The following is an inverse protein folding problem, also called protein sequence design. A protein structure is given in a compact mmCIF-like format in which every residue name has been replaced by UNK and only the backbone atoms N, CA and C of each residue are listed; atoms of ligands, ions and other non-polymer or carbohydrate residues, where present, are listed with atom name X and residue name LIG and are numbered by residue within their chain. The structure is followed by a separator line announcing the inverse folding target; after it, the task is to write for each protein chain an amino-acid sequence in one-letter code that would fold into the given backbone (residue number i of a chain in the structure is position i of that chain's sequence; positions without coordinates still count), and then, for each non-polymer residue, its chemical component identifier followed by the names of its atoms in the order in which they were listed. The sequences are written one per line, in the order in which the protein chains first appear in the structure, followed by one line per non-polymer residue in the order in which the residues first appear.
data_IF_841026336477
#
_entry.id   IF_841026336477
#
_cell.length_a   1.000
_cell.length_b   1.000
_cell.length_c   1.000
_cell.angle_alpha   90.00
_cell.angle_beta   90.00
_cell.angle_gamma   90.00
#
_symmetry.space_group_name_H-M   'P 1'
#
loop_
_entity.id
_entity.type
_entity.pdbx_description
1 polymer ?
#
# COMPACT_ATOMS: atom_id res chain seq x y z
N UNK A 1 -28.33 6.99 -33.16
CA UNK A 1 -28.09 6.46 -32.40
C UNK A 1 -27.60 7.20 -31.27
N UNK A 2 -26.64 7.50 -31.10
CA UNK A 2 -26.02 8.06 -30.14
C UNK A 2 -26.74 9.50 -29.35
N UNK A 3 -27.00 10.50 -29.93
CA UNK A 3 -27.93 11.51 -30.23
C UNK A 3 -28.85 11.74 -29.52
N UNK A 4 -29.76 10.34 -28.87
CA UNK A 4 -31.12 10.29 -28.22
C UNK A 4 -30.93 9.93 -26.82
N UNK A 5 -29.20 9.30 -26.62
CA UNK A 5 -29.16 8.59 -25.13
C UNK A 5 -28.06 9.08 -24.93
N UNK A 6 -27.74 10.19 -25.40
CA UNK A 6 -26.03 10.83 -24.50
C UNK A 6 -26.16 11.01 -23.37
N UNK A 7 -27.97 11.11 -22.78
CA UNK A 7 -28.03 11.54 -21.56
C UNK A 7 -27.30 10.44 -20.39
N UNK A 8 -27.55 9.05 -21.10
CA UNK A 8 -27.13 7.93 -19.77
C UNK A 8 -25.65 7.70 -19.92
N UNK A 9 -25.02 8.07 -20.30
CA UNK A 9 -23.52 8.36 -20.04
C UNK A 9 -23.07 9.22 -19.53
N UNK A 10 -23.47 10.17 -19.28
CA UNK A 10 -23.55 11.30 -19.05
C UNK A 10 -23.97 11.14 -17.23
N UNK A 11 -24.94 10.93 -16.88
CA UNK A 11 -25.67 10.37 -15.62
C UNK A 11 -24.97 9.73 -15.33
N UNK A 12 -24.95 8.43 -15.48
CA UNK A 12 -23.27 7.46 -15.36
C UNK A 12 -21.86 7.73 -14.72
N UNK A 13 -21.65 9.01 -15.42
CA UNK A 13 -20.53 9.24 -14.85
C UNK A 13 -20.31 10.11 -14.15
N UNK A 14 -21.81 11.25 -13.96
CA UNK A 14 -22.03 12.15 -12.56
C UNK A 14 -22.24 11.70 -11.74
N UNK A 15 -22.91 10.50 -11.34
CA UNK A 15 -23.58 9.64 -10.39
C UNK A 15 -22.23 8.82 -10.09
N UNK A 16 -21.48 8.51 -10.84
CA UNK A 16 -20.18 8.08 -9.88
C UNK A 16 -19.16 8.65 -9.80
N UNK A 17 -19.08 10.07 -10.08
CA UNK A 17 -18.28 11.21 -9.97
C UNK A 17 -19.07 11.88 -8.38
N UNK A 18 -20.54 11.80 -8.55
CA UNK A 18 -20.82 12.19 -7.10
C UNK A 18 -20.73 11.55 -5.40
N UNK A 19 -20.69 10.23 -5.88
CA UNK A 19 -20.60 8.52 -4.91
C UNK A 19 -18.91 8.82 -4.49
N UNK A 20 -17.91 9.13 -5.52
CA UNK A 20 -17.13 9.59 -5.30
C UNK A 20 -16.49 10.88 -4.54
N UNK A 21 -16.91 11.52 -4.99
CA UNK A 21 -16.77 12.79 -4.21
C UNK A 21 -17.42 12.88 -2.20
N UNK A 22 -18.88 11.97 -2.24
CA UNK A 22 -19.02 11.80 -1.07
C UNK A 22 -18.66 10.88 0.10
N UNK A 23 -18.01 9.51 -0.99
CA UNK A 23 -17.20 8.74 -0.30
C UNK A 23 -15.98 8.88 -0.06
N UNK A 24 -14.89 9.60 -0.61
CA UNK A 24 -13.77 9.80 -0.74
C UNK A 24 -13.37 11.06 0.20
N UNK A 25 -14.14 12.12 0.02
CA UNK A 25 -14.42 12.77 0.79
C UNK A 25 -12.92 14.04 0.70
N UNK A 26 -12.46 14.89 -0.81
CA UNK A 26 -11.33 15.07 -1.18
C UNK A 26 -11.09 16.15 -0.79
N UNK A 27 -11.97 16.88 0.17
CA UNK A 27 -11.69 18.42 1.05
C UNK A 27 -11.41 17.75 2.63
N UNK A 28 -11.48 16.80 2.61
CA UNK A 28 -11.00 16.25 4.33
C UNK A 28 -9.07 16.10 3.43
N UNK A 29 -8.22 16.93 3.68
CA UNK A 29 -6.55 17.09 4.30
C UNK A 29 -6.47 15.70 4.83
N UNK A 30 -5.92 14.23 4.18
CA UNK A 30 -5.09 13.02 4.67
C UNK A 30 -3.71 13.78 5.40
N UNK A 31 -3.77 13.28 7.05
CA UNK A 31 -2.96 13.63 7.47
C UNK A 31 -1.46 13.43 6.34
N UNK A 32 -0.20 14.04 6.93
CA UNK A 32 0.56 13.77 6.22
C UNK A 32 1.26 12.67 6.70
N UNK A 33 1.55 11.67 6.03
CA UNK A 33 2.50 10.85 6.55
C UNK A 33 3.99 10.67 5.91
N UNK A 34 4.78 10.25 6.88
CA UNK A 34 6.74 10.27 6.73
C UNK A 34 6.93 9.00 6.81
N UNK A 35 7.60 7.97 5.88
CA UNK A 35 8.57 7.33 6.28
C UNK A 35 10.08 7.25 6.41
N UNK A 36 10.58 6.15 7.03
CA UNK A 36 11.73 6.25 7.18
C UNK A 36 12.80 4.59 7.11
N UNK A 37 13.81 4.10 6.75
CA UNK A 37 14.18 2.91 6.73
C UNK A 37 15.83 2.61 7.17
N UNK A 38 15.65 2.11 8.21
CA UNK A 38 16.82 0.78 8.83
C UNK A 38 17.20 -0.22 7.92
N UNK A 39 18.90 0.08 7.76
CA UNK A 39 19.53 -1.19 7.10
C UNK A 39 20.32 -1.81 8.26
N UNK A 40 20.56 -3.69 7.94
CA UNK A 40 21.23 -4.04 9.39
C UNK A 40 21.73 -4.81 8.27
N UNK A 41 23.02 -4.90 9.09
CA UNK A 41 24.05 -5.96 8.24
C UNK A 41 23.67 -7.15 9.73
N UNK A 42 23.21 -7.99 9.16
CA UNK A 42 23.13 -9.55 10.40
C UNK A 42 23.84 -10.59 9.56
N UNK A 43 24.45 -10.90 11.14
CA UNK A 43 25.49 -12.44 10.69
C UNK A 43 25.69 -12.82 12.05
N UNK A 44 26.46 -14.25 11.69
CA UNK A 44 27.19 -14.86 13.18
C UNK A 44 28.55 -14.57 12.64
N UNK A 45 29.49 -13.83 13.94
CA UNK A 45 31.24 -14.31 12.80
C UNK A 45 31.63 -16.01 13.54
N UNK A 46 32.17 -16.14 12.44
CA UNK A 46 33.26 -17.36 13.04
C UNK A 46 34.36 -17.39 13.82
N UNK A 47 34.34 -18.11 15.05
CA UNK A 47 35.64 -18.41 15.64
C UNK A 47 36.60 -18.58 15.27
N UNK A 48 36.96 -19.16 14.07
CA UNK A 48 38.47 -19.51 13.54
C UNK A 48 37.69 -19.56 11.97
N UNK A 49 38.08 -17.78 11.78
CA UNK A 49 38.17 -17.36 10.31
C UNK A 49 38.65 -18.04 9.23
N UNK A 50 40.01 -18.73 9.56
CA UNK A 50 40.74 -19.70 8.69
C UNK A 50 40.11 -20.82 8.12
N UNK A 51 38.91 -21.74 9.00
CA UNK A 51 38.02 -22.78 8.74
C UNK A 51 37.19 -22.62 7.86
N UNK A 52 37.68 -23.68 6.29
CA UNK A 52 36.36 -23.77 5.57
C UNK A 52 35.01 -23.88 6.24
N UNK A 53 34.92 -25.65 6.83
CA UNK A 53 33.63 -26.06 7.32
C UNK A 53 33.12 -24.90 8.16
N UNK A 54 34.23 -23.97 8.89
CA UNK A 54 32.61 -23.75 9.95
C UNK A 54 32.20 -21.77 9.17
N UNK A 55 33.19 -21.55 8.30
CA UNK A 55 32.66 -20.36 7.63
C UNK A 55 30.92 -20.87 6.63
N UNK A 56 31.38 -22.25 6.28
CA UNK A 56 30.22 -22.77 5.66
C UNK A 56 29.08 -22.70 6.46
N UNK A 57 29.06 -23.21 8.12
CA UNK A 57 27.89 -23.31 9.16
C UNK A 57 27.77 -22.04 9.40
N UNK A 58 28.32 -20.86 9.46
CA UNK A 58 28.82 -19.66 10.29
C UNK A 58 27.66 -18.79 9.20
N UNK A 59 28.00 -19.26 7.79
CA UNK A 59 27.31 -18.31 6.42
C UNK A 59 25.80 -18.70 6.59
N UNK A 60 25.62 -20.04 6.67
CA UNK A 60 24.42 -20.54 6.75
C UNK A 60 23.39 -20.09 8.09
N UNK A 61 23.88 -20.42 9.23
CA UNK A 61 23.08 -19.88 10.69
C UNK A 61 23.02 -17.99 10.42
N UNK A 62 23.62 -17.44 9.72
CA UNK A 62 23.57 -16.04 9.53
C UNK A 62 22.28 -16.08 8.32
N UNK A 63 22.11 -16.62 7.42
CA UNK A 63 20.81 -16.51 6.33
C UNK A 63 19.69 -16.85 8.01
N UNK A 64 19.91 -18.26 8.14
CA UNK A 64 18.44 -18.46 9.37
C UNK A 64 18.17 -17.52 10.10
N UNK A 65 19.16 -16.59 11.00
CA UNK A 65 19.26 -15.53 11.83
C UNK A 65 18.48 -14.39 11.42
N UNK A 66 18.71 -13.56 9.74
CA UNK A 66 18.12 -12.96 9.77
C UNK A 66 16.46 -13.11 9.17
N UNK A 67 16.12 -14.47 8.88
CA UNK A 67 14.94 -14.86 8.83
C UNK A 67 14.01 -14.46 9.80
N UNK A 68 14.68 -15.08 11.27
CA UNK A 68 14.01 -15.37 12.30
C UNK A 68 14.06 -13.73 12.85
N UNK A 69 15.08 -13.15 13.03
CA UNK A 69 15.03 -11.53 13.28
C UNK A 69 13.67 -10.68 12.37
N UNK A 70 13.74 -11.09 11.09
CA UNK A 70 12.76 -10.09 10.36
C UNK A 70 11.27 -10.71 11.40
N UNK A 71 10.86 -11.47 11.57
CA UNK A 71 9.98 -12.10 11.59
C UNK A 71 9.97 -11.50 13.51
N UNK A 72 11.12 -11.53 14.33
CA UNK A 72 11.21 -10.90 15.47
C UNK A 72 10.99 -9.38 15.68
N UNK A 73 11.21 -8.69 14.75
CA UNK A 73 11.15 -7.02 14.21
C UNK A 73 9.50 -6.87 14.25
N UNK A 74 8.90 -7.76 13.81
CA UNK A 74 7.44 -7.76 13.23
C UNK A 74 6.33 -7.93 14.48
N UNK A 75 7.17 -8.69 15.59
CA UNK A 75 6.38 -9.12 16.81
C UNK A 75 6.27 -7.95 17.72
N UNK A 76 5.19 -8.70 18.81
CA UNK A 76 4.78 -7.26 19.65
C UNK A 76 5.69 -7.08 20.99
N UNK A 77 6.35 -8.66 21.20
CA UNK A 77 7.00 -8.22 22.15
C UNK A 77 8.34 -7.51 21.73
N UNK A 78 8.93 -6.78 20.29
CA UNK A 78 9.86 -6.24 20.02
C UNK A 78 9.16 -4.99 20.23
N UNK A 79 7.90 -4.76 19.48
CA UNK A 79 7.08 -3.55 19.54
C UNK A 79 7.21 -2.98 21.12
N UNK A 80 7.04 -3.77 21.56
CA UNK A 80 6.55 -3.40 23.30
C UNK A 80 7.97 -2.92 24.08
N UNK A 81 9.01 -3.66 23.66
CA UNK A 81 10.50 -3.00 24.31
C UNK A 81 10.88 -1.85 23.93
N UNK A 82 10.53 -1.60 22.37
CA UNK A 82 10.56 -0.41 21.44
C UNK A 82 9.51 0.80 22.43
N UNK A 83 8.43 0.40 22.57
CA UNK A 83 7.71 1.14 23.48
C UNK A 83 7.90 1.81 24.41
N UNK A 84 8.44 1.16 25.68
CA UNK A 84 9.20 1.41 26.78
C UNK A 84 10.06 1.79 26.85
N UNK A 85 11.28 1.83 25.59
CA UNK A 85 12.50 2.45 25.20
C UNK A 85 12.11 3.95 25.19
N UNK A 86 10.98 4.45 24.42
CA UNK A 86 9.83 5.97 24.09
C UNK A 86 9.95 6.23 25.03
N UNK A 87 9.11 5.83 25.91
CA UNK A 87 8.12 5.73 27.17
C UNK A 87 9.51 6.37 28.36
N UNK A 88 10.69 5.92 28.22
CA UNK A 88 11.79 6.27 28.86
C UNK A 88 12.20 7.73 28.39
N UNK A 89 12.10 8.16 27.18
CA UNK A 89 12.46 9.60 26.65
C UNK A 89 11.33 10.51 27.05
N UNK A 90 10.06 10.12 27.19
CA UNK A 90 8.85 10.68 27.32
C UNK A 90 8.31 10.93 26.21
N UNK A 91 8.07 9.37 24.96
CA UNK A 91 7.49 9.99 24.07
C UNK A 91 6.69 8.61 24.35
N UNK A 92 5.22 8.38 24.40
CA UNK A 92 4.00 7.82 24.28
C UNK A 92 3.69 7.22 23.01
N UNK A 93 3.97 5.67 22.74
CA UNK A 93 3.83 5.34 21.58
C UNK A 93 3.40 4.39 22.00
N UNK A 94 1.77 3.99 21.85
CA UNK A 94 1.71 2.14 21.82
C UNK A 94 2.03 1.28 21.10
N UNK A 95 2.42 0.35 21.93
CA UNK A 95 3.15 -1.03 21.15
C UNK A 95 2.53 -1.67 19.70
N UNK A 96 1.20 -1.42 19.63
CA UNK A 96 0.07 -1.93 18.37
C UNK A 96 0.37 -0.91 17.64
N UNK A 97 0.44 0.10 17.59
CA UNK A 97 1.02 0.99 16.73
C UNK A 97 1.90 1.11 16.22
N UNK A 98 2.95 1.11 16.49
CA UNK A 98 4.51 0.64 16.77
C UNK A 98 4.38 -0.86 15.73
N UNK A 99 3.95 -1.87 16.12
CA UNK A 99 3.90 -2.85 15.27
C UNK A 99 2.85 -2.71 14.13
N UNK A 100 1.77 -2.17 13.78
CA UNK A 100 1.05 -1.45 12.78
C UNK A 100 2.48 -0.82 11.55
N UNK A 101 3.05 0.08 12.26
CA UNK A 101 3.16 1.07 11.20
C UNK A 101 5.12 0.06 10.83
N UNK A 102 5.24 -0.65 11.51
CA UNK A 102 6.93 -1.07 11.11
C UNK A 102 6.50 -2.38 10.26
N UNK A 103 7.23 -2.17 9.20
CA UNK A 103 7.63 -3.31 8.16
C UNK A 103 9.28 -3.86 8.55
N UNK A 104 9.32 -5.12 8.34
CA UNK A 104 10.61 -6.02 8.59
C UNK A 104 10.48 -6.73 6.99
N UNK A 105 12.07 -6.45 6.28
CA UNK A 105 11.67 -7.44 5.08
C UNK A 105 13.36 -7.39 5.14
N UNK A 106 13.92 -9.04 4.35
CA UNK A 106 15.24 -8.90 4.37
C UNK A 106 15.51 -9.16 2.58
N UNK A 107 17.04 -8.48 2.19
CA UNK A 107 17.27 -8.46 1.02
C UNK A 107 18.68 -9.40 1.83
N UNK A 108 19.40 -10.43 0.69
CA UNK A 108 20.49 -11.34 1.58
C UNK A 108 20.61 -11.36 2.80
N UNK A 109 21.62 -10.89 3.07
CA UNK A 109 22.35 -10.48 4.96
C UNK A 109 21.61 -9.23 4.97
N UNK A 110 20.97 -8.31 4.06
CA UNK A 110 20.66 -7.16 4.88
C UNK A 110 19.26 -7.38 5.19
N UNK A 111 18.95 -6.82 6.62
CA UNK A 111 17.38 -6.76 7.42
C UNK A 111 17.01 -5.22 6.84
N UNK A 112 16.19 -4.97 6.15
CA UNK A 112 15.70 -3.72 6.22
C UNK A 112 13.81 -3.58 6.75
N UNK A 113 14.00 -2.32 7.79
CA UNK A 113 13.08 -1.60 8.50
C UNK A 113 12.42 -0.99 8.15
N UNK A 114 11.60 -0.67 7.37
CA UNK A 114 10.58 0.40 7.21
C UNK A 114 9.45 0.68 8.16
N UNK A 115 9.53 2.05 8.40
CA UNK A 115 8.55 2.71 9.33
C UNK A 115 7.89 3.75 8.89
N UNK A 116 6.48 4.17 9.09
CA UNK A 116 5.54 5.15 8.62
C UNK A 116 4.94 5.71 9.88
N UNK A 117 5.08 7.22 9.89
CA UNK A 117 4.10 7.44 11.04
C UNK A 117 3.86 8.86 10.61
N UNK A 118 3.19 9.65 11.72
CA UNK A 118 1.98 10.93 11.43
C UNK A 118 3.32 11.99 11.65
N UNK A 119 4.01 11.98 12.50
CA UNK A 119 5.23 13.17 12.80
C UNK A 119 6.61 12.63 12.81
N UNK A 120 7.08 13.69 11.43
CA UNK A 120 8.67 13.19 11.85
C UNK A 120 9.17 13.38 12.37
N UNK A 121 9.50 14.11 14.08
CA UNK A 121 10.39 13.98 14.75
C UNK A 121 9.55 12.41 15.94
N UNK A 122 8.78 12.26 15.94
CA UNK A 122 8.28 11.32 16.76
C UNK A 122 9.34 10.15 15.57
N UNK A 123 8.76 10.25 14.59
CA UNK A 123 9.40 8.87 13.53
C UNK A 123 11.10 8.63 13.74
N UNK A 124 11.70 9.87 14.05
CA UNK A 124 12.91 9.75 13.74
C UNK A 124 12.84 9.17 15.72
N UNK A 125 12.73 9.21 16.89
CA UNK A 125 12.43 9.18 18.09
C UNK A 125 12.59 7.23 17.27
N UNK A 126 11.53 6.89 16.99
CA UNK A 126 11.03 5.62 16.95
C UNK A 126 12.47 4.99 16.46
N UNK A 127 12.53 5.18 15.36
CA UNK A 127 14.06 5.01 14.32
C UNK A 127 15.00 4.43 14.89
N UNK A 128 15.33 5.82 16.60
CA UNK A 128 16.39 5.61 17.15
C UNK A 128 16.04 4.64 18.05
N UNK A 129 15.08 4.25 18.20
CA UNK A 129 14.95 3.47 19.17
C UNK A 129 14.82 1.78 18.88
N UNK A 130 14.54 1.65 17.52
CA UNK A 130 14.49 0.69 16.80
C UNK A 130 15.78 0.03 16.68
N UNK A 131 16.80 0.59 16.63
CA UNK A 131 17.70 0.80 16.01
C UNK A 131 18.94 0.16 17.30
N UNK A 132 18.52 0.74 18.39
CA UNK A 132 19.21 0.57 19.49
C UNK A 132 18.40 -0.71 19.83
N UNK A 133 17.48 -1.34 20.06
CA UNK A 133 16.61 -2.06 20.92
C UNK A 133 17.32 -3.60 19.68
N UNK A 134 17.32 -2.97 18.18
CA UNK A 134 17.94 -4.47 17.53
C UNK A 134 19.39 -4.54 17.63
N UNK A 135 20.14 -3.57 18.17
CA UNK A 135 21.61 -3.91 18.83
C UNK A 135 22.48 -4.82 20.28
N UNK A 136 20.97 -4.27 20.60
CA UNK A 136 21.20 -4.28 22.19
C UNK A 136 20.54 -5.79 22.54
N UNK A 137 19.10 -5.42 22.63
CA UNK A 137 18.16 -6.17 23.05
C UNK A 137 18.40 -7.93 22.03
N UNK A 138 18.43 -7.60 21.22
CA UNK A 138 18.67 -8.94 20.19
C UNK A 138 18.50 -9.85 20.67
N UNK A 139 19.69 -10.07 21.66
CA UNK A 139 19.97 -11.80 22.24
C UNK A 139 18.98 -11.93 23.34
N UNK A 140 18.50 -10.83 23.86
CA UNK A 140 17.27 -11.42 24.57
C UNK A 140 15.62 -11.83 23.87
N UNK A 141 15.48 -11.49 22.54
CA UNK A 141 14.50 -12.32 22.34
C UNK A 141 15.05 -13.78 21.25
N UNK A 142 16.59 -13.74 21.06
CA UNK A 142 16.56 -15.05 19.77
C UNK A 142 18.44 -15.46 21.09
N UNK A 143 17.87 -15.69 22.33
CA UNK A 143 19.43 -16.02 23.05
C UNK A 143 20.24 -17.16 22.70
N UNK A 144 19.66 -18.16 21.87
CA UNK A 144 20.65 -19.00 21.44
C UNK A 144 21.33 -19.00 20.14
N UNK A 145 20.81 -18.12 19.17
CA UNK A 145 21.69 -17.62 17.96
C UNK A 145 22.29 -16.85 18.01
N UNK A 146 22.10 -16.04 19.46
CA UNK A 146 23.07 -14.54 19.51
C UNK A 146 24.51 -14.94 20.86
N UNK A 147 24.02 -16.22 21.44
CA UNK A 147 25.13 -16.98 22.14
C UNK A 147 26.10 -17.51 21.19
N UNK A 148 26.19 -17.17 19.77
CA UNK A 148 27.10 -17.84 18.96
C UNK A 148 27.93 -17.01 18.44
N UNK A 149 28.06 -15.61 18.88
CA UNK A 149 28.19 -14.07 18.41
C UNK A 149 27.97 -13.60 17.40
N UNK A 150 26.47 -13.64 17.48
CA UNK A 150 25.60 -13.27 16.25
C UNK A 150 25.22 -11.58 16.51
N UNK A 151 25.13 -11.24 15.63
CA UNK A 151 25.01 -9.72 15.61
C UNK A 151 24.54 -8.73 14.65
N UNK A 152 23.63 -8.09 14.72
CA UNK A 152 22.91 -6.84 13.85
C UNK A 152 23.54 -5.76 14.23
N UNK A 153 24.24 -5.12 12.75
CA UNK A 153 25.27 -3.65 12.78
C UNK A 153 23.92 -2.91 11.68
N UNK A 154 23.84 -1.83 12.36
CA UNK A 154 23.26 -0.74 11.71
C UNK A 154 24.08 -0.36 10.07
N UNK A 155 23.71 -0.40 9.74
CA UNK A 155 24.92 -0.04 7.93
C UNK A 155 24.21 0.98 7.44
N UNK A 156 22.62 1.94 6.90
CA UNK A 156 21.98 2.71 6.78
C UNK A 156 21.04 3.20 7.74
N UNK A 157 20.83 4.48 7.35
CA UNK A 157 19.73 4.76 7.97
C UNK A 157 18.81 5.79 7.29
N UNK A 158 18.21 5.43 6.21
CA UNK A 158 17.11 6.24 5.36
C UNK A 158 16.63 7.40 5.98
N UNK A 159 16.37 8.74 5.41
CA UNK A 159 16.11 10.23 6.02
C UNK A 159 14.79 10.12 6.40
N UNK A 160 13.99 10.80 6.51
CA UNK A 160 12.87 10.95 7.08
C UNK A 160 12.38 12.11 5.87
N UNK A 161 11.17 10.84 5.30
CA UNK A 161 10.62 11.78 4.23
C UNK A 161 8.95 11.39 3.91
N UNK A 162 8.51 12.85 3.76
CA UNK A 162 6.79 12.80 3.52
C UNK A 162 6.78 12.22 2.33
N UNK A 163 5.63 11.76 2.50
CA UNK A 163 4.83 10.09 1.55
C UNK A 163 4.14 10.63 0.56
N UNK A 164 3.93 11.58 -0.45
CA UNK A 164 3.37 12.26 -1.28
C UNK A 164 2.28 11.15 -1.92
N UNK A 165 1.12 12.07 -2.67
CA UNK A 165 -0.34 11.09 -3.37
C UNK A 165 0.93 10.21 -4.28
N UNK A 166 0.56 8.69 -4.21
CA UNK A 166 1.38 7.66 -5.04
C UNK A 166 -0.03 8.18 -6.54
N UNK A 167 1.33 7.44 -7.96
CA UNK A 167 0.77 7.49 -9.01
C UNK A 167 -0.79 6.84 -9.06
N UNK A 168 -0.65 5.51 -8.49
CA UNK A 168 -2.30 4.92 -7.96
C UNK A 168 -3.24 5.78 -7.51
N UNK A 169 -3.20 6.96 -6.91
CA UNK A 169 -3.96 7.83 -5.91
C UNK A 169 -4.69 8.59 -7.48
N UNK A 170 -3.30 9.69 -7.80
CA UNK A 170 -3.49 10.40 -8.91
C UNK A 170 -4.38 9.78 -10.14
N UNK A 171 -4.15 8.46 -10.46
CA UNK A 171 -4.98 7.55 -11.50
C UNK A 171 -6.67 6.86 -11.20
N UNK A 172 -6.65 6.90 -10.00
CA UNK A 172 -7.97 6.28 -9.43
C UNK A 172 -8.95 6.78 -9.68
N UNK A 173 -9.21 8.36 -10.06
CA UNK A 173 -10.40 9.31 -10.14
C UNK A 173 -10.50 8.94 -11.17
N UNK A 174 -9.55 9.20 -12.53
CA UNK A 174 -9.75 9.12 -14.09
C UNK A 174 -10.15 7.91 -14.64
N UNK A 175 -9.59 6.68 -13.84
CA UNK A 175 -9.81 5.53 -14.49
C UNK A 175 -11.30 5.12 -13.49
N UNK A 176 -11.77 5.77 -12.70
CA UNK A 176 -13.35 5.35 -12.24
C UNK A 176 -14.34 5.65 -13.58
N UNK A 177 -13.88 7.42 -13.73
CA UNK A 177 -14.46 7.78 -14.97
C UNK A 177 -14.47 7.53 -15.96
N UNK A 178 -13.39 6.60 -16.33
CA UNK A 178 -13.60 6.08 -17.94
C UNK A 178 -14.21 5.00 -17.64
N UNK A 179 -14.24 4.12 -16.96
CA UNK A 179 -15.43 3.07 -16.93
C UNK A 179 -16.57 3.06 -16.49
N UNK A 180 -16.82 4.02 -15.95
CA UNK A 180 -18.27 4.72 -15.77
C UNK A 180 -18.87 5.15 -17.39
N UNK A 181 -17.94 5.72 -17.58
CA UNK A 181 -18.26 6.19 -19.31
C UNK A 181 -18.76 5.52 -20.14
N UNK A 182 -17.60 4.29 -20.36
CA UNK A 182 -17.77 3.29 -20.72
C UNK A 182 -18.99 2.18 -20.54
N UNK A 183 -18.94 1.86 -19.61
CA UNK A 183 -20.45 1.59 -18.95
C UNK A 183 -21.97 2.17 -19.39
N UNK A 184 -21.72 3.56 -19.22
CA UNK A 184 -22.93 4.44 -19.80
C UNK A 184 -23.13 4.53 -21.38
N UNK A 185 -21.68 4.29 -22.02
CA UNK A 185 -22.45 4.18 -23.41
C UNK A 185 -22.98 2.67 -23.69
N UNK A 186 -22.50 1.54 -23.07
CA UNK A 186 -22.44 0.45 -23.02
C UNK A 186 -24.19 0.39 -22.66
N UNK A 187 -24.77 0.87 -22.00
CA UNK A 187 -26.38 0.58 -21.25
C UNK A 187 -26.74 2.04 -21.92
N UNK A 188 -26.35 2.90 -22.90
CA UNK A 188 -27.15 3.46 -24.10
C UNK A 188 -27.46 2.65 -25.32
N UNK A 189 -26.46 1.80 -25.48
CA UNK A 189 -26.46 0.90 -26.95
C UNK A 189 -27.31 -0.07 -26.65
N UNK A 190 -27.60 -0.85 -25.03
CA UNK A 190 -28.37 -1.64 -24.91
C UNK A 190 -30.08 -0.87 -24.39
N UNK A 191 -30.10 0.09 -24.28
CA UNK A 191 -31.90 1.01 -24.12
C UNK A 191 -31.77 1.55 -25.81
N UNK A 192 -30.80 1.39 -26.76
CA UNK A 192 -31.71 1.43 -28.20
C UNK A 192 -31.62 0.28 -29.01
N UNK A 193 -31.00 -0.82 -27.84
CA UNK A 193 -31.31 -2.41 -28.21
C UNK A 193 -32.81 -2.62 -28.19
N UNK A 194 -33.27 -2.17 -26.69
CA UNK A 194 -34.59 -2.71 -26.28
C UNK A 194 -35.48 -1.56 -26.82
N UNK A 195 -35.47 -0.79 -27.28
CA UNK A 195 -36.75 0.02 -27.76
C UNK A 195 -37.30 -0.42 -28.92
N UNK A 196 -38.28 -1.18 -28.91
CA UNK A 196 -38.82 -1.61 -29.94
C UNK A 196 -40.00 -0.83 -30.36
N UNK A 197 -39.84 0.57 -30.59
CA UNK A 197 -40.74 1.50 -30.96
C UNK A 197 -40.51 2.37 -31.97
N UNK A 198 -41.40 1.73 -33.29
CA UNK A 198 -41.43 2.28 -35.14
C UNK A 198 -41.40 3.94 -34.55
N UNK A 199 -40.51 4.70 -35.02
CA UNK A 199 -40.36 5.91 -34.72
C UNK A 199 -40.49 6.73 -36.53
N UNK A 200 -39.96 6.01 -37.17
CA UNK A 200 -39.30 6.49 -38.08
C UNK A 200 -39.90 6.06 -39.73
N UNK A 201 -39.99 6.49 -40.57
CA UNK A 201 -40.51 5.71 -41.85
C UNK A 201 -39.75 4.48 -42.22
N UNK A 202 -38.28 4.72 -42.02
CA UNK A 202 -37.10 3.74 -42.30
C UNK A 202 -37.55 2.49 -41.19
N UNK A 203 -38.10 2.89 -40.14
CA UNK A 203 -38.32 1.58 -39.10
C UNK A 203 -39.47 0.93 -39.69
N UNK A 204 -40.52 1.65 -40.63
CA UNK A 204 -42.17 0.86 -40.99
C UNK A 204 -41.22 0.08 -42.10
N UNK A 205 -40.77 0.96 -42.91
CA UNK A 205 -39.89 0.35 -44.35
C UNK A 205 -39.24 -0.81 -44.14
N UNK A 206 -38.40 -1.00 -43.10
CA UNK A 206 -37.45 -2.10 -42.29
C UNK A 206 -38.51 -3.09 -42.27
N UNK A 207 -39.35 -3.18 -41.69
CA UNK A 207 -40.69 -4.50 -41.28
C UNK A 207 -41.01 -4.73 -42.39
N UNK A 208 -40.80 -4.57 -43.80
CA UNK A 208 -41.69 -4.45 -45.08
C UNK A 208 -42.97 -4.31 -45.51
N UNK A 209 -43.27 -2.92 -44.23
CA UNK A 209 -44.71 -2.50 -44.28
C UNK A 209 -44.39 -1.49 -45.43
N UNK A 210 -45.31 -1.32 -45.85
CA UNK A 210 -45.58 0.36 -47.12
C UNK A 210 -46.37 1.36 -46.22
N UNK A 211 -45.40 2.33 -46.25
CA UNK A 211 -45.70 3.65 -45.43
C UNK A 211 -46.82 4.18 -46.58
N UNK A 212 -48.24 4.41 -46.34
CA UNK A 212 -49.14 5.14 -47.06
C UNK A 212 -49.53 6.37 -46.91
N UNK A 213 -48.88 7.12 -45.50
CA UNK A 213 -49.00 8.51 -45.10
C UNK A 213 -48.37 8.81 -44.14
N UNK A 214 -47.72 9.90 -44.21
CA UNK A 214 -46.87 10.65 -42.78
C UNK A 214 -47.75 11.71 -42.25
N UNK A 215 -48.30 12.13 -40.67
CA UNK A 215 -48.34 13.19 -40.05
C UNK A 215 -47.57 14.30 -39.71
N UNK A 216 -47.44 15.21 -40.52
CA UNK A 216 -46.38 16.21 -39.97
C UNK A 216 -46.26 16.91 -38.59
N UNK A 217 -45.30 16.62 -37.96
CA UNK A 217 -44.97 17.13 -36.32
C UNK A 217 -45.03 18.73 -36.47
N UNK A 218 -45.99 19.29 -35.96
CA UNK A 218 -46.38 20.13 -35.68
C UNK A 218 -45.46 20.98 -34.80
#
# INVERSE_FOLDING_TARGET
MIRRWWWIPVLTVALVAVLTLVMERPWQTRPPAYVTSLSFSVGVQPENPGDGEENYYTALASEYLIDDLSEVVRGSEFASAVSERLASQGIDVPPGALQGSTQAGKLHRILNVGITWGNPDELTAIGDAIAVTLQESAPAFMPRLFAQNGAAYLVNRGGVTEIGPSLRDRLELPMRLLIALAAGIALAFLAEYLDNRVRSRDDVEKLGLMVVGEIPKK
#
